data_IF_361731293052
#
_entry.id   IF_361731293052
#
_cell.length_a   1.000
_cell.length_b   1.000
_cell.length_c   1.000
_cell.angle_alpha   90.00
_cell.angle_beta   90.00
_cell.angle_gamma   90.00
#
_symmetry.space_group_name_H-M   'P 1'
#
loop_
_entity.id
_entity.type
_entity.pdbx_description
1 polymer ?
#
# COMPACT_ATOMS: atom_id res chain seq x y z
N UNK A 1 -21.33 -3.44 -11.88
CA UNK A 1 -21.14 -3.90 -10.23
C UNK A 1 -22.13 -4.44 -10.07
N UNK A 2 -21.81 -4.95 -9.78
CA UNK A 2 -23.36 -6.02 -8.99
C UNK A 2 -24.58 -5.54 -8.51
N UNK A 3 -24.57 -4.30 -7.71
CA UNK A 3 -25.32 -3.48 -7.75
C UNK A 3 -26.50 -3.08 -8.20
N UNK A 4 -25.78 -2.53 -9.46
CA UNK A 4 -26.49 -1.52 -10.60
C UNK A 4 -27.08 -3.28 -11.53
N UNK A 5 -26.68 -4.27 -11.19
CA UNK A 5 -27.44 -5.28 -12.21
C UNK A 5 -28.55 -5.59 -11.05
N UNK A 6 -28.70 -5.59 -10.00
CA UNK A 6 -29.50 -5.77 -9.16
C UNK A 6 -30.67 -4.66 -9.31
N UNK A 7 -29.92 -3.32 -9.16
CA UNK A 7 -30.90 -2.55 -9.48
C UNK A 7 -31.83 -2.60 -11.14
N UNK A 8 -31.62 -2.82 -11.98
CA UNK A 8 -32.05 -3.12 -13.40
C UNK A 8 -33.00 -4.19 -13.13
N UNK A 9 -32.49 -5.34 -12.71
CA UNK A 9 -33.55 -6.38 -12.20
C UNK A 9 -34.67 -5.77 -11.18
N UNK A 10 -34.34 -5.35 -9.72
CA UNK A 10 -35.56 -4.41 -9.34
C UNK A 10 -36.77 -3.58 -10.30
N UNK A 11 -35.80 -2.79 -10.69
CA UNK A 11 -37.12 -2.17 -12.14
C UNK A 11 -37.64 -3.07 -13.09
N UNK A 12 -37.04 -3.95 -13.80
CA UNK A 12 -37.70 -5.07 -14.21
C UNK A 12 -38.95 -5.91 -13.92
N UNK A 13 -39.02 -6.02 -12.30
CA UNK A 13 -39.80 -7.17 -11.61
C UNK A 13 -40.42 -5.93 -11.28
N UNK A 14 -41.01 -4.59 -11.12
CA UNK A 14 -41.43 -3.58 -10.86
C UNK A 14 -42.40 -3.30 -11.48
N UNK A 15 -41.80 -2.87 -12.90
CA UNK A 15 -42.39 -2.80 -13.77
C UNK A 15 -42.94 -4.00 -14.55
N UNK A 16 -42.64 -5.07 -14.62
CA UNK A 16 -43.27 -5.94 -14.61
C UNK A 16 -45.21 -6.79 -13.77
N UNK A 17 -44.76 -6.09 -12.72
CA UNK A 17 -45.75 -6.10 -11.46
C UNK A 17 -46.72 -5.48 -11.85
N UNK A 18 -46.72 -3.80 -12.00
CA UNK A 18 -47.64 -3.07 -12.87
C UNK A 18 -48.60 -3.45 -13.55
N UNK A 19 -47.42 -4.24 -14.79
CA UNK A 19 -48.46 -4.49 -15.96
C UNK A 19 -49.33 -5.22 -15.66
N UNK A 20 -48.89 -6.30 -15.04
CA UNK A 20 -50.06 -7.68 -14.31
C UNK A 20 -51.02 -6.72 -13.63
N UNK A 21 -51.22 -5.83 -12.90
CA UNK A 21 -52.44 -4.91 -12.08
C UNK A 21 -52.97 -4.08 -13.24
N UNK A 22 -52.35 -3.46 -14.36
CA UNK A 22 -53.08 -2.65 -15.24
C UNK A 22 -53.69 -3.65 -16.82
N UNK A 23 -53.66 -4.45 -16.37
CA UNK A 23 -54.22 -5.48 -17.65
C UNK A 23 -55.90 -5.29 -17.60
N UNK A 24 -56.44 -4.72 -18.40
CA UNK A 24 -58.36 -4.44 -18.42
C UNK A 24 -58.82 -5.48 -18.78
N UNK A 25 -60.19 -6.21 -17.58
CA UNK A 25 -60.73 -6.82 -17.80
C UNK A 25 -61.69 -6.47 -18.77
N UNK A 26 -61.14 -7.48 -20.05
CA UNK A 26 -62.26 -7.77 -21.29
C UNK A 26 -62.60 -8.98 -20.87
N UNK A 27 -63.64 -9.35 -20.37
CA UNK A 27 -64.68 -10.55 -20.46
C UNK A 27 -65.82 -10.49 -20.71
N UNK A 28 -67.01 -11.28 -21.23
CA UNK A 28 -67.69 -11.21 -21.58
C UNK A 28 -69.17 -11.82 -20.61
N UNK A 29 -70.07 -10.85 -19.92
CA UNK A 29 -71.32 -11.55 -18.97
C UNK A 29 -71.82 -12.58 -19.39
N UNK A 30 -71.57 -14.18 -19.42
CA UNK A 30 -71.88 -14.63 -18.90
C UNK A 30 -71.80 -16.05 -18.72
N UNK A 31 -71.40 -16.57 -17.59
CA UNK A 31 -70.70 -17.83 -17.09
C UNK A 31 -69.35 -17.03 -15.82
N UNK A 32 -69.67 -16.01 -15.02
CA UNK A 32 -68.26 -15.60 -15.19
C UNK A 32 -67.97 -15.02 -13.70
N UNK A 33 -68.88 -15.03 -12.82
CA UNK A 33 -69.16 -14.68 -11.27
C UNK A 33 -67.83 -15.72 -11.07
N UNK A 34 -67.71 -17.09 -10.79
CA UNK A 34 -67.23 -17.66 -9.74
C UNK A 34 -65.46 -18.02 -10.46
N UNK A 35 -65.61 -18.22 -11.82
CA UNK A 35 -64.49 -17.98 -12.40
C UNK A 35 -63.49 -17.00 -12.75
N UNK A 36 -64.44 -15.80 -12.86
CA UNK A 36 -63.25 -13.98 -12.45
C UNK A 36 -63.05 -14.25 -11.17
N UNK A 37 -63.75 -14.61 -10.04
CA UNK A 37 -63.52 -14.49 -8.63
C UNK A 37 -61.67 -15.32 -8.62
N UNK A 38 -61.31 -16.40 -9.37
CA UNK A 38 -60.25 -17.18 -9.31
C UNK A 38 -59.19 -16.66 -10.04
N UNK A 39 -59.74 -16.16 -11.20
CA UNK A 39 -58.59 -16.11 -11.99
C UNK A 39 -58.27 -14.27 -11.60
N UNK A 40 -58.77 -13.14 -11.33
CA UNK A 40 -58.90 -12.26 -10.49
C UNK A 40 -57.85 -12.60 -9.50
N UNK A 41 -57.55 -13.25 -8.72
CA UNK A 41 -57.21 -13.64 -7.54
C UNK A 41 -55.62 -14.35 -7.79
N UNK A 42 -55.58 -14.82 -8.73
CA UNK A 42 -54.54 -15.56 -9.44
C UNK A 42 -53.66 -14.68 -9.75
N UNK A 43 -54.22 -13.65 -9.99
CA UNK A 43 -53.51 -12.57 -10.68
C UNK A 43 -52.65 -11.59 -9.78
N UNK A 44 -53.85 -11.34 -8.64
CA UNK A 44 -53.16 -10.39 -7.48
C UNK A 44 -52.11 -11.36 -6.39
N UNK A 45 -52.55 -12.65 -6.68
CA UNK A 45 -51.12 -13.25 -5.75
C UNK A 45 -49.91 -13.09 -6.58
N UNK A 46 -49.98 -13.29 -7.96
CA UNK A 46 -48.68 -13.11 -8.69
C UNK A 46 -48.32 -11.94 -8.96
N UNK A 47 -49.28 -10.76 -8.58
CA UNK A 47 -48.88 -9.09 -8.39
C UNK A 47 -48.02 -9.40 -7.00
N UNK A 48 -48.68 -9.90 -6.25
CA UNK A 48 -47.59 -9.67 -4.74
C UNK A 48 -46.85 -10.44 -4.90
N UNK A 49 -46.52 -11.52 -5.28
CA UNK A 49 -45.52 -12.66 -5.27
C UNK A 49 -44.57 -11.43 -5.93
N UNK A 50 -44.39 -10.91 -7.28
CA UNK A 50 -43.61 -10.16 -7.78
C UNK A 50 -43.14 -8.94 -7.13
N UNK A 51 -44.18 -8.40 -6.45
CA UNK A 51 -43.56 -7.49 -5.49
C UNK A 51 -42.81 -7.66 -4.19
N UNK A 52 -43.08 -8.77 -3.52
CA UNK A 52 -42.24 -9.12 -2.51
C UNK A 52 -41.20 -9.77 -2.99
N UNK A 53 -41.18 -10.40 -4.53
CA UNK A 53 -40.10 -10.59 -4.59
C UNK A 53 -38.76 -9.17 -5.28
N UNK A 54 -39.36 -8.48 -5.48
CA UNK A 54 -39.01 -6.76 -5.61
C UNK A 54 -38.17 -6.17 -4.34
N UNK A 55 -39.59 -6.32 -3.15
CA UNK A 55 -38.40 -6.01 -1.78
C UNK A 55 -37.46 -6.33 -1.44
N UNK A 56 -37.22 -8.12 -1.82
CA UNK A 56 -36.41 -8.52 -1.39
C UNK A 56 -35.31 -8.27 -2.21
N UNK A 57 -34.90 -7.85 -3.60
CA UNK A 57 -34.07 -7.46 -4.29
C UNK A 57 -33.14 -6.66 -3.22
N UNK A 58 -34.72 -5.45 -3.10
CA UNK A 58 -34.02 -3.88 -2.48
C UNK A 58 -33.76 -4.18 -0.98
N UNK A 59 -33.93 -5.01 0.08
CA UNK A 59 -33.26 -5.60 0.79
C UNK A 59 -31.91 -5.63 0.54
N UNK A 60 -31.85 -6.28 0.11
CA UNK A 60 -30.26 -6.97 -0.74
C UNK A 60 -29.23 -5.58 -1.24
N UNK A 61 -29.56 -5.19 -1.93
CA UNK A 61 -29.08 -3.54 -2.70
C UNK A 61 -28.89 -2.99 -1.16
N UNK A 62 -30.04 -2.21 -0.12
CA UNK A 62 -29.80 -1.95 1.20
C UNK A 62 -28.19 -2.03 2.25
N UNK A 63 -28.67 -4.01 2.43
CA UNK A 63 -27.56 -4.48 3.07
C UNK A 63 -26.06 -4.63 2.28
N UNK A 64 -25.90 -4.34 0.86
CA UNK A 64 -24.59 -4.65 0.31
C UNK A 64 -24.01 -2.93 0.64
N UNK A 65 -22.96 -3.17 1.28
CA UNK A 65 -22.08 -2.55 2.34
C UNK A 65 -21.64 -1.96 0.50
N UNK A 66 -21.45 -0.66 0.70
CA UNK A 66 -20.46 0.03 -0.76
C UNK A 66 -19.05 0.06 0.19
N UNK A 67 -18.42 -1.00 -0.43
CA UNK A 67 -17.24 -1.23 -0.15
C UNK A 67 -16.87 0.22 -0.55
N UNK A 68 -16.40 1.05 -0.45
CA UNK A 68 -15.66 2.97 -0.87
C UNK A 68 -14.42 2.12 -1.55
N UNK A 69 -14.86 2.49 -2.71
CA UNK A 69 -13.04 2.28 -3.78
C UNK A 69 -12.14 2.64 -2.78
N UNK A 70 -10.96 1.70 -2.33
CA UNK A 70 -9.85 1.88 -1.64
C UNK A 70 -9.38 3.29 -2.18
N UNK A 71 -9.43 4.33 -0.84
CA UNK A 71 -8.52 5.59 -1.35
C UNK A 71 -7.46 5.00 -1.83
N UNK A 72 -7.32 5.57 -3.46
CA UNK A 72 -5.88 5.35 -4.26
C UNK A 72 -4.89 6.07 -2.75
N UNK A 73 -4.08 5.46 -2.62
CA UNK A 73 -2.81 6.16 -2.24
C UNK A 73 -2.05 7.26 -3.01
N UNK A 74 -1.76 8.17 -2.20
CA UNK A 74 -1.20 9.21 -3.34
C UNK A 74 -0.11 8.57 -3.27
N UNK A 75 0.48 8.11 -4.75
CA UNK A 75 2.28 7.97 -5.25
C UNK A 75 3.02 8.23 -4.17
N UNK A 76 3.90 8.03 -3.62
CA UNK A 76 4.94 8.43 -2.73
C UNK A 76 5.93 8.33 -4.20
N UNK A 77 6.30 9.91 -4.71
CA UNK A 77 7.61 9.76 -5.14
C UNK A 77 8.68 11.18 -4.45
N UNK A 78 9.37 9.56 -4.14
CA UNK A 78 10.85 10.01 -3.38
C UNK A 78 11.21 11.16 -4.30
N UNK A 79 11.87 12.52 -3.84
CA UNK A 79 12.78 13.15 -4.69
C UNK A 79 14.00 13.30 -4.13
N UNK A 80 15.19 12.47 -4.97
CA UNK A 80 16.43 12.54 -4.20
C UNK A 80 17.31 13.29 -4.91
N UNK A 81 16.51 14.63 -5.52
CA UNK A 81 17.27 15.69 -6.52
C UNK A 81 18.06 16.59 -5.61
N UNK A 82 18.04 16.60 -4.57
CA UNK A 82 18.51 17.34 -3.01
C UNK A 82 20.20 16.36 -3.26
N UNK A 83 20.43 15.36 -3.01
CA UNK A 83 21.68 14.31 -3.46
C UNK A 83 22.89 14.66 -4.29
N UNK A 84 23.85 15.23 -3.81
CA UNK A 84 25.30 15.15 -4.60
C UNK A 84 25.54 13.64 -4.83
N UNK A 85 25.47 13.06 -6.46
CA UNK A 85 25.71 11.62 -6.23
C UNK A 85 27.45 11.95 -6.45
N UNK A 86 27.88 10.73 -6.49
CA UNK A 86 29.89 10.50 -6.28
C UNK A 86 29.77 10.58 -7.73
N UNK A 87 31.12 10.78 -8.35
CA UNK A 87 31.43 11.34 -9.47
C UNK A 87 31.77 10.05 -10.22
N UNK A 88 32.38 9.26 -9.32
CA UNK A 88 33.24 7.80 -10.01
C UNK A 88 32.61 7.41 -10.57
N UNK A 89 32.58 6.51 -11.93
CA UNK A 89 31.36 5.59 -12.36
C UNK A 89 31.31 4.33 -11.12
N UNK A 90 32.10 4.12 -10.40
CA UNK A 90 32.33 3.11 -9.68
C UNK A 90 32.15 3.69 -8.57
N UNK A 91 31.49 3.10 -7.43
CA UNK A 91 30.99 3.57 -6.24
C UNK A 91 31.37 2.57 -5.39
N UNK A 92 31.36 1.21 -5.31
CA UNK A 92 31.84 0.58 -4.68
C UNK A 92 32.78 -1.17 -5.24
N UNK A 93 33.83 -1.18 -4.51
CA UNK A 93 34.31 -2.50 -5.20
C UNK A 93 35.19 -3.20 -4.41
N UNK A 94 34.29 -4.59 -4.03
CA UNK A 94 35.29 -6.00 -3.70
C UNK A 94 36.16 -6.31 -4.44
N UNK A 95 37.46 -6.43 -4.04
CA UNK A 95 38.08 -7.48 -4.73
C UNK A 95 39.08 -8.72 -3.51
N UNK A 96 38.87 -9.93 -4.17
CA UNK A 96 39.69 -11.16 -3.40
C UNK A 96 38.79 -11.19 -2.31
N UNK A 97 37.22 -10.95 -1.73
CA UNK A 97 36.83 -11.13 -0.28
C UNK A 97 36.55 -12.10 0.34
N UNK A 98 37.43 -12.43 1.15
CA UNK A 98 37.08 -13.56 2.31
C UNK A 98 36.66 -13.51 3.78
N UNK A 99 35.54 -14.04 3.91
CA UNK A 99 34.89 -13.67 5.15
C UNK A 99 34.47 -14.69 6.10
N UNK A 100 35.00 -15.25 7.33
CA UNK A 100 34.17 -16.21 8.62
C UNK A 100 33.65 -15.85 9.38
N UNK A 101 32.58 -16.99 9.70
CA UNK A 101 32.37 -16.28 11.43
C UNK A 101 32.81 -17.80 11.75
N UNK A 102 33.42 -17.55 13.14
CA UNK A 102 33.88 -18.85 13.88
C UNK A 102 34.28 -20.02 12.81
N UNK A 103 35.25 -20.08 11.77
CA UNK A 103 35.52 -21.13 10.87
C UNK A 103 34.67 -21.09 9.96
N UNK A 104 33.75 -20.78 10.07
CA UNK A 104 32.14 -20.80 8.67
C UNK A 104 32.67 -19.72 8.03
N UNK A 105 33.07 -20.45 6.65
CA UNK A 105 33.21 -19.89 5.54
C UNK A 105 32.04 -18.79 4.80
N UNK A 106 31.74 -17.75 4.90
CA UNK A 106 31.12 -17.23 3.70
C UNK A 106 31.25 -16.78 2.96
N UNK A 107 32.11 -16.13 2.35
CA UNK A 107 33.13 -15.65 1.68
C UNK A 107 34.22 -16.60 1.28
N UNK A 108 34.21 -16.49 -0.06
CA UNK A 108 35.86 -17.65 -0.36
C UNK A 108 36.33 -16.53 -1.66
N UNK A 109 37.00 -15.67 -1.82
CA UNK A 109 37.31 -14.59 -3.01
C UNK A 109 36.71 -14.43 -3.75
N UNK A 110 35.30 -14.02 -3.47
CA UNK A 110 33.97 -13.11 -3.92
C UNK A 110 35.23 -11.79 -4.46
N UNK A 111 34.67 -11.34 -5.23
CA UNK A 111 34.82 -9.76 -6.04
C UNK A 111 33.65 -9.40 -6.68
N UNK A 112 33.28 -8.36 -6.29
CA UNK A 112 32.05 -7.44 -7.14
C UNK A 112 32.47 -5.83 -7.19
N UNK A 113 31.63 -5.27 -8.48
CA UNK A 113 31.44 -4.00 -8.46
C UNK A 113 29.90 -3.55 -8.30
N UNK A 114 30.18 -2.23 -7.89
CA UNK A 114 28.72 -1.72 -8.21
C UNK A 114 29.02 -0.20 -8.45
N UNK A 115 27.84 0.02 -9.74
CA UNK A 115 28.19 1.51 -10.84
C UNK A 115 27.62 2.45 -10.12
N UNK A 116 27.95 3.54 -10.02
CA UNK A 116 27.29 5.06 -10.16
C UNK A 116 25.68 4.53 -10.75
N UNK A 117 25.24 5.29 -9.66
CA UNK A 117 23.11 4.99 -10.42
C UNK A 117 22.73 4.15 -10.66
N UNK A 118 23.52 2.41 -10.49
CA UNK A 118 23.42 1.28 -11.01
C UNK A 118 22.01 0.83 -9.53
N UNK A 119 20.92 0.31 -9.74
CA UNK A 119 19.99 -0.11 -8.76
C UNK A 119 20.46 -2.09 -8.81
N UNK A 120 21.16 -2.20 -7.81
CA UNK A 120 21.51 -3.25 -7.53
C UNK A 120 20.87 -4.26 -6.49
N UNK A 121 20.58 -5.59 -6.87
CA UNK A 121 19.87 -6.36 -6.07
C UNK A 121 20.54 -7.50 -5.45
N UNK A 122 20.75 -7.54 -4.06
CA UNK A 122 21.62 -8.81 -3.90
C UNK A 122 20.98 -10.36 -3.71
N UNK A 123 20.52 -11.26 -3.96
CA UNK A 123 19.49 -11.74 -4.35
C UNK A 123 20.50 -13.92 -3.18
N UNK A 124 20.27 -14.50 -2.67
CA UNK A 124 20.40 -15.52 -1.89
C UNK A 124 19.35 -16.26 -1.28
N UNK A 125 19.77 -17.23 -0.51
CA UNK A 125 18.85 -18.31 0.53
C UNK A 125 18.92 -17.52 1.95
N UNK A 126 18.27 -17.54 3.04
CA UNK A 126 18.36 -17.42 4.15
C UNK A 126 19.87 -18.06 4.82
N UNK A 127 20.88 -16.63 5.27
CA UNK A 127 22.43 -16.80 5.82
C UNK A 127 22.58 -17.29 4.69
N UNK A 128 22.73 -17.27 3.51
CA UNK A 128 23.96 -17.17 2.54
C UNK A 128 24.73 -15.67 2.37
N UNK A 129 24.70 -14.91 3.66
CA UNK A 129 25.57 -13.59 3.82
C UNK A 129 25.06 -12.65 3.51
N UNK A 130 23.99 -11.78 3.09
CA UNK A 130 23.82 -11.09 2.74
C UNK A 130 23.93 -9.75 3.43
N UNK A 131 23.48 -9.36 4.54
CA UNK A 131 23.61 -8.79 5.65
C UNK A 131 25.04 -8.59 6.05
N UNK A 132 25.66 -10.04 6.14
CA UNK A 132 27.40 -9.64 6.13
C UNK A 132 28.01 -8.78 5.36
N UNK A 133 27.69 -9.11 3.97
CA UNK A 133 27.83 -8.14 2.78
C UNK A 133 27.74 -6.95 3.23
N UNK A 134 26.70 -6.12 3.36
CA UNK A 134 25.70 -5.32 3.60
C UNK A 134 26.84 -4.65 4.91
N UNK A 135 26.83 -5.24 6.31
CA UNK A 135 27.78 -4.44 6.87
C UNK A 135 28.95 -4.33 6.82
N UNK A 136 29.71 -5.27 5.97
CA UNK A 136 31.26 -5.33 5.37
C UNK A 136 31.11 -3.78 4.88
N UNK A 137 30.54 -3.63 3.75
CA UNK A 137 30.20 -2.28 2.74
C UNK A 137 29.68 -1.21 3.78
N UNK A 138 29.03 -1.62 4.82
CA UNK A 138 29.07 -0.04 5.73
C UNK A 138 30.28 -0.02 6.57
N UNK A 139 30.91 -1.03 7.26
CA UNK A 139 32.26 -0.75 7.61
C UNK A 139 33.29 -0.53 6.89
N UNK A 140 33.18 -0.84 5.67
CA UNK A 140 34.60 -0.14 4.59
C UNK A 140 35.44 -1.79 4.88
N UNK A 141 35.49 -2.72 5.07
CA UNK A 141 36.08 -3.94 5.64
C UNK A 141 36.10 -4.99 4.44
N UNK A 142 37.18 -4.98 3.83
CA UNK A 142 37.63 -5.50 2.55
C UNK A 142 37.16 -4.75 1.84
N UNK A 143 36.20 -3.49 1.69
CA UNK A 143 35.34 -3.05 0.34
C UNK A 143 36.12 -2.10 0.24
N UNK A 144 35.82 -1.29 -0.80
CA UNK A 144 36.31 0.12 -1.15
C UNK A 144 35.02 0.87 -1.64
N UNK A 145 34.87 1.96 -0.61
CA UNK A 145 34.09 2.84 -0.92
C UNK A 145 34.18 4.37 -1.46
N UNK A 146 34.15 4.70 -2.42
CA UNK A 146 34.13 5.85 -2.76
C UNK A 146 34.25 7.54 -1.74
N UNK A 147 34.86 8.08 -1.33
CA UNK A 147 35.12 8.85 -0.09
C UNK A 147 33.68 9.60 -0.05
N UNK A 148 32.99 10.01 -1.52
CA UNK A 148 32.09 10.85 -1.65
C UNK A 148 30.87 10.00 -1.92
N UNK A 149 30.84 8.44 -1.22
CA UNK A 149 29.46 7.82 -1.20
C UNK A 149 29.34 7.53 0.35
N UNK A 150 28.42 9.03 0.24
CA UNK A 150 27.64 8.92 1.95
C UNK A 150 26.44 7.45 2.16
N UNK A 151 26.54 6.70 2.78
CA UNK A 151 25.92 5.87 2.34
C UNK A 151 24.44 5.98 4.06
N UNK A 152 23.27 5.79 3.40
CA UNK A 152 22.39 5.45 3.88
C UNK A 152 21.90 3.95 4.10
N UNK A 153 21.45 3.79 5.60
CA UNK A 153 20.94 2.35 5.36
C UNK A 153 19.63 2.49 6.23
N UNK A 154 18.66 1.32 5.46
CA UNK A 154 17.24 0.79 6.50
C UNK A 154 17.37 -0.39 6.98
N UNK A 155 18.00 -0.53 8.41
CA UNK A 155 17.79 -1.82 9.25
C UNK A 155 16.55 -2.32 9.49
N UNK A 156 16.28 -3.61 8.85
CA UNK A 156 15.19 -4.27 9.58
C UNK A 156 14.32 -4.23 11.09
N UNK A 157 15.02 -3.81 11.89
CA UNK A 157 15.35 -3.12 13.54
C UNK A 157 15.09 -1.53 13.88
N UNK A 158 15.64 -0.75 12.97
CA UNK A 158 15.07 0.56 12.94
C UNK A 158 15.96 0.96 14.12
N UNK A 159 16.91 0.55 14.30
CA UNK A 159 17.63 1.22 16.05
C UNK A 159 18.27 2.53 15.89
N UNK A 160 18.02 3.12 14.61
CA UNK A 160 18.47 4.56 14.97
C UNK A 160 17.75 5.84 15.05
N UNK A 161 16.55 5.39 15.91
CA UNK A 161 15.55 6.11 16.10
C UNK A 161 15.34 6.54 17.67
N UNK A 162 15.13 7.81 17.75
CA UNK A 162 15.22 7.86 19.12
C UNK A 162 13.77 7.71 19.78
N UNK A 163 13.73 7.14 20.36
CA UNK A 163 11.79 6.41 20.80
C UNK A 163 11.30 7.60 21.47
N UNK A 164 12.18 8.07 22.44
CA UNK A 164 11.78 8.86 23.17
C UNK A 164 11.16 10.53 22.77
N UNK A 165 12.10 11.09 21.57
CA UNK A 165 11.67 12.10 20.90
C UNK A 165 10.24 11.86 19.79
N UNK A 166 9.91 12.93 19.30
CA UNK A 166 8.63 12.78 18.27
C UNK A 166 9.26 12.60 17.06
N UNK A 167 8.51 12.37 15.85
CA UNK A 167 9.00 11.91 14.57
C UNK A 167 9.86 13.33 14.25
N UNK A 168 9.42 14.62 14.36
CA UNK A 168 9.65 15.33 13.58
C UNK A 168 11.06 16.22 14.29
N UNK A 169 11.48 15.79 15.92
CA UNK A 169 12.03 15.85 15.87
C UNK A 169 13.48 15.09 15.59
N UNK A 170 13.54 13.68 15.24
CA UNK A 170 13.84 12.59 15.09
C UNK A 170 14.30 13.13 13.58
N UNK A 171 13.69 13.63 12.62
CA UNK A 171 13.56 13.68 11.41
C UNK A 171 14.78 15.16 11.60
N UNK A 172 14.32 16.23 12.31
CA UNK A 172 15.12 17.38 12.03
C UNK A 172 16.87 16.92 12.57
N UNK A 173 17.09 15.69 13.93
CA UNK A 173 18.35 15.62 13.98
C UNK A 173 19.21 15.32 13.15
N UNK A 174 18.65 14.26 12.06
CA UNK A 174 19.55 14.06 10.60
C UNK A 174 19.22 14.94 9.74
N UNK A 175 18.71 15.63 9.77
CA UNK A 175 18.44 17.06 8.10
C UNK A 175 19.27 18.28 8.10
N UNK A 176 19.80 18.25 6.59
CA UNK A 176 20.54 19.30 6.63
C UNK A 176 19.43 20.28 5.49
N UNK A 177 18.09 20.13 5.78
CA UNK A 177 16.94 20.94 5.16
C UNK A 177 16.51 21.49 6.09
N UNK A 178 15.65 22.76 5.78
CA UNK A 178 15.08 23.05 6.52
C UNK A 178 13.86 22.55 7.11
N UNK A 179 13.35 23.20 8.21
CA UNK A 179 12.00 22.48 9.04
C UNK A 179 11.04 22.48 7.86
N UNK A 180 10.32 23.40 7.22
CA UNK A 180 9.40 23.48 5.86
C UNK A 180 9.35 22.37 5.27
N UNK A 181 10.96 21.99 4.52
CA UNK A 181 11.36 20.85 3.96
C UNK A 181 11.15 19.53 4.51
N UNK A 182 11.21 19.33 5.85
CA UNK A 182 11.66 18.40 5.98
C UNK A 182 9.93 17.74 6.40
N UNK A 183 9.17 18.82 6.74
CA UNK A 183 7.34 18.76 7.48
C UNK A 183 6.57 18.33 5.77
N UNK A 184 7.37 18.72 4.25
CA UNK A 184 6.93 18.35 3.28
C UNK A 184 7.11 17.10 3.35
N UNK A 185 8.25 16.44 3.28
CA UNK A 185 8.58 15.23 3.05
C UNK A 185 7.56 14.12 4.20
N UNK A 186 7.70 14.38 5.43
CA UNK A 186 6.90 13.53 5.75
C UNK A 186 5.57 13.42 5.30
N UNK A 187 4.85 14.56 5.08
CA UNK A 187 3.64 14.82 4.69
C UNK A 187 3.29 13.75 3.18
N UNK A 188 4.45 13.80 2.09
CA UNK A 188 4.27 13.10 1.21
C UNK A 188 4.27 11.40 1.61
N UNK A 189 5.23 11.26 3.01
CA UNK A 189 5.83 10.18 3.44
C UNK A 189 4.44 9.38 4.07
N UNK A 190 2.30 10.52 4.13
CA UNK A 190 1.63 10.21 5.14
C UNK A 190 1.76 10.05 6.21
N UNK A 191 2.76 10.70 7.07
CA UNK A 191 2.79 11.44 8.49
C UNK A 191 2.08 12.50 8.62
N UNK A 192 1.16 12.85 9.01
CA UNK A 192 0.24 13.83 9.07
C UNK A 192 0.78 14.68 10.36
N UNK A 193 0.32 16.38 10.16
CA UNK A 193 1.14 16.92 11.34
C UNK A 193 0.52 16.44 12.92
N UNK A 194 -0.35 15.67 12.86
CA UNK A 194 -0.81 14.93 14.20
C UNK A 194 0.37 14.29 14.27
N UNK A 195 0.70 13.20 13.24
CA UNK A 195 1.65 11.92 13.27
C UNK A 195 3.23 12.58 13.88
N UNK A 196 3.36 13.95 13.43
CA UNK A 196 4.64 14.72 13.36
C UNK A 196 5.15 15.20 14.80
N UNK A 197 3.62 15.01 15.48
CA UNK A 197 4.11 15.39 17.01
C UNK A 197 4.15 14.46 18.05
N UNK A 198 3.83 13.06 17.17
CA UNK A 198 3.83 11.65 18.19
C UNK A 198 4.91 11.39 18.55
N UNK A 199 5.25 10.72 19.85
CA UNK A 199 6.91 10.27 20.13
C UNK A 199 7.27 9.18 19.06
N UNK A 200 8.14 8.48 18.49
CA UNK A 200 8.14 7.51 18.11
C UNK A 200 8.14 6.20 18.54
N UNK A 201 7.69 5.86 19.49
CA UNK A 201 7.63 4.58 20.81
C UNK A 201 5.89 4.67 19.95
N UNK A 202 5.35 5.77 20.05
CA UNK A 202 3.95 5.47 19.49
C UNK A 202 2.98 4.94 17.98
N UNK A 203 4.40 4.95 17.20
CA UNK A 203 4.00 4.89 15.94
C UNK A 203 4.12 3.14 15.52
N UNK A 204 3.28 2.82 14.35
CA UNK A 204 3.39 1.65 14.01
C UNK A 204 4.37 1.13 13.42
N UNK A 205 5.20 -0.25 12.89
CA UNK A 205 5.84 -0.74 12.35
C UNK A 205 5.85 0.37 10.52
N UNK A 206 4.52 0.44 9.70
CA UNK A 206 4.57 0.90 8.77
C UNK A 206 5.27 2.44 9.31
N UNK A 207 4.64 2.93 10.00
CA UNK A 207 4.75 4.82 10.17
C UNK A 207 6.52 4.60 10.75
N UNK A 208 7.06 3.70 11.51
CA UNK A 208 8.35 4.38 11.65
C UNK A 208 9.29 3.94 10.21
N UNK A 209 8.88 2.70 9.75
CA UNK A 209 9.42 2.40 7.88
C UNK A 209 9.36 3.79 7.07
N UNK A 210 8.05 4.79 7.69
CA UNK A 210 8.06 5.54 7.09
C UNK A 210 9.24 6.67 7.31
N UNK A 211 9.51 6.72 8.52
CA UNK A 211 10.21 7.82 8.87
C UNK A 211 11.35 7.16 8.73
N UNK A 212 11.62 6.33 8.90
CA UNK A 212 13.80 5.99 8.43
C UNK A 212 13.64 6.51 6.97
N UNK A 213 12.73 5.87 6.05
CA UNK A 213 12.95 7.18 4.81
C UNK A 213 12.75 8.43 4.78
N UNK A 214 12.12 9.34 5.69
CA UNK A 214 11.94 10.58 5.83
C UNK A 214 13.07 11.25 6.17
N UNK A 215 13.70 10.29 7.14
CA UNK A 215 15.29 10.62 7.81
C UNK A 215 16.67 10.45 6.94
N UNK A 216 16.60 9.14 5.72
CA UNK A 216 17.03 9.48 4.50
C UNK A 216 16.98 10.62 3.54
N UNK A 217 15.79 10.93 2.99
CA UNK A 217 15.41 11.84 2.19
C UNK A 217 15.68 13.29 2.67
N UNK A 218 15.64 13.48 4.00
CA UNK A 218 16.28 15.01 4.47
C UNK A 218 17.79 15.09 5.02
N UNK A 219 18.55 13.96 5.06
CA UNK A 219 20.08 13.59 5.76
C UNK A 219 20.54 14.23 3.67
N UNK A 220 22.12 14.29 4.45
CA UNK A 220 23.53 14.16 3.09
C UNK A 220 23.46 13.23 2.27
N UNK A 221 22.76 11.71 2.59
CA UNK A 221 22.92 10.65 1.57
C UNK A 221 22.41 10.48 0.67
N UNK A 222 23.46 10.29 -0.56
CA UNK A 222 23.54 10.07 -1.75
C UNK A 222 23.83 8.45 -2.28
N UNK A 223 23.81 7.61 -1.47
CA UNK A 223 23.54 6.14 -1.66
C UNK A 223 22.88 5.38 -0.68
N UNK A 224 21.55 4.64 -1.22
CA UNK A 224 20.75 3.86 -0.14
C UNK A 224 21.34 2.34 -0.22
N UNK A 225 21.47 2.07 0.90
CA UNK A 225 21.31 0.44 1.61
C UNK A 225 20.13 -0.18 2.10
N UNK A 226 19.29 -1.02 1.67
CA UNK A 226 17.74 -1.22 1.84
C UNK A 226 18.07 -2.95 2.33
N UNK A 227 18.24 -2.96 3.25
CA UNK A 227 18.01 -4.63 4.25
C UNK A 227 16.63 -4.96 4.41
N UNK A 228 16.22 -6.18 3.77
CA UNK A 228 14.53 -5.95 3.67
C UNK A 228 13.35 -5.52 3.92
N UNK A 229 13.29 -4.67 2.85
CA UNK A 229 12.70 -2.78 2.91
C UNK A 229 11.02 -3.52 3.06
#
# INVERSE_FOLDING_TARGET
SEKRRLEKVYCEKKVKAQRIESRPHNMAANDAKTRNFLATRKIEDKARSMERSATNVMKRIEHMEVKSKPKELPKMHPDFRLTNPPRNPIVIRGEHISFDYDGNKVYEDASFVIKNKSKTAILGDNGAGKTTLLNMILDRNQIYVVPDAKLGYVRQNMSNMDLDRTVLENVMAVSIQKQEIARTILARLLLTERDMKKKVRDLSGGERMKLAFAMLLVSDVNMLILDEP
#
